data_IF_286169341071
#
_entry.id   IF_286169341071
#
_cell.length_a   1.000
_cell.length_b   1.000
_cell.length_c   1.000
_cell.angle_alpha   90.00
_cell.angle_beta   90.00
_cell.angle_gamma   90.00
#
_symmetry.space_group_name_H-M   'P 1'
#
loop_
_entity.id
_entity.type
_entity.pdbx_description
1 polymer ?
#
# COMPACT_ATOMS: atom_id res chain seq x y z
N UNK A 1 16.98 6.58 -28.12
CA UNK A 1 15.96 6.38 -27.59
C UNK A 1 15.46 5.13 -26.95
N UNK A 2 15.23 5.20 -25.64
CA UNK A 2 14.58 4.02 -24.56
C UNK A 2 12.96 4.04 -25.37
N UNK A 3 13.26 2.68 -26.09
CA UNK A 3 11.90 1.97 -26.49
C UNK A 3 10.54 1.95 -24.73
N UNK A 4 9.16 2.09 -25.57
CA UNK A 4 8.85 2.01 -24.61
C UNK A 4 8.59 0.32 -24.06
N UNK A 5 9.64 -0.55 -24.76
CA UNK A 5 9.64 -1.88 -24.12
C UNK A 5 10.47 -1.41 -22.46
N UNK A 6 11.38 -1.03 -22.98
CA UNK A 6 12.65 -0.53 -21.92
C UNK A 6 11.90 0.10 -20.55
N UNK A 7 10.93 1.06 -21.34
CA UNK A 7 10.42 1.81 -19.88
C UNK A 7 9.20 0.86 -19.09
N UNK A 8 8.49 0.26 -20.20
CA UNK A 8 7.49 -0.52 -19.69
C UNK A 8 7.94 -1.67 -18.59
N UNK A 9 9.65 -2.41 -18.85
CA UNK A 9 10.69 -3.29 -17.74
C UNK A 9 11.13 -2.55 -16.43
N UNK A 10 11.04 -1.66 -17.09
CA UNK A 10 11.60 -0.92 -15.70
C UNK A 10 10.76 -0.12 -14.76
N UNK A 11 9.73 0.13 -15.01
CA UNK A 11 8.33 0.33 -13.76
C UNK A 11 7.97 -0.73 -13.67
N UNK A 12 7.72 -1.77 -14.39
CA UNK A 12 7.62 -3.30 -13.65
C UNK A 12 8.30 -3.76 -12.25
N UNK A 13 9.86 -3.42 -12.57
CA UNK A 13 11.43 -4.06 -11.72
C UNK A 13 10.83 -2.85 -10.67
N UNK A 14 10.54 -1.67 -10.43
CA UNK A 14 10.26 -0.38 -9.43
C UNK A 14 8.98 -1.12 -8.80
N UNK A 15 7.88 -1.10 -9.83
CA UNK A 15 6.84 -1.79 -8.41
C UNK A 15 6.94 -3.36 -8.25
N UNK A 16 7.56 -4.13 -8.45
CA UNK A 16 8.00 -5.26 -7.73
C UNK A 16 8.59 -5.29 -7.13
N UNK A 17 10.31 -4.14 -6.91
CA UNK A 17 10.96 -3.57 -5.38
C UNK A 17 9.73 -3.13 -4.23
N UNK A 18 9.29 -2.11 -5.02
CA UNK A 18 7.77 -1.17 -3.95
C UNK A 18 7.43 -2.58 -3.02
N UNK A 19 6.83 -3.51 -4.07
CA UNK A 19 5.86 -4.26 -3.31
C UNK A 19 6.48 -5.91 -2.23
N UNK A 20 7.70 -5.75 -2.47
CA UNK A 20 8.61 -6.45 -1.78
C UNK A 20 8.77 -5.63 -0.17
N UNK A 21 9.04 -4.30 -0.56
CA UNK A 21 9.22 -3.50 0.55
C UNK A 21 8.21 -3.63 1.35
N UNK A 22 7.03 -3.62 0.95
CA UNK A 22 5.49 -3.48 1.43
C UNK A 22 5.47 -4.53 2.46
N UNK A 23 5.63 -5.66 1.67
CA UNK A 23 5.75 -6.96 2.48
C UNK A 23 6.54 -7.47 3.83
N UNK A 24 7.49 -6.60 3.55
CA UNK A 24 8.60 -6.58 4.67
C UNK A 24 8.10 -5.88 5.74
N UNK A 25 7.23 -4.59 5.51
CA UNK A 25 7.05 -3.84 6.39
C UNK A 25 5.89 -4.75 7.12
N UNK A 26 4.89 -4.96 6.78
CA UNK A 26 3.82 -5.90 7.41
C UNK A 26 3.94 -6.87 7.89
N UNK A 27 5.12 -7.63 7.77
CA UNK A 27 6.11 -8.92 8.36
C UNK A 27 6.23 -8.40 9.62
N UNK A 28 7.13 -7.09 9.53
CA UNK A 28 8.33 -6.44 10.43
C UNK A 28 6.59 -5.96 11.80
N UNK A 29 5.79 -5.14 11.38
CA UNK A 29 4.76 -4.96 12.15
C UNK A 29 4.00 -6.39 12.89
N UNK A 30 3.91 -7.20 12.36
CA UNK A 30 3.62 -8.75 12.82
C UNK A 30 4.18 -8.75 13.89
N UNK A 31 5.50 -9.15 13.64
CA UNK A 31 6.99 -9.80 14.46
C UNK A 31 6.42 -8.75 16.13
N UNK A 32 6.13 -7.28 15.55
CA UNK A 32 6.03 -6.33 17.14
C UNK A 32 4.36 -6.33 17.72
N UNK A 33 3.74 -7.25 17.95
CA UNK A 33 1.71 -7.50 17.79
C UNK A 33 1.38 -6.61 17.41
N UNK A 34 1.63 -6.33 16.02
CA UNK A 34 0.95 -5.12 15.79
C UNK A 34 0.23 -6.09 14.66
N UNK A 35 -1.39 -5.31 14.29
CA UNK A 35 -1.75 -5.96 12.63
C UNK A 35 -1.90 -4.61 11.48
N UNK A 36 -2.19 -4.86 10.64
CA UNK A 36 -1.98 -3.84 9.76
C UNK A 36 -3.37 -3.88 8.84
N UNK A 37 -3.93 -2.54 9.07
CA UNK A 37 -5.59 -2.33 8.14
C UNK A 37 -4.58 -1.83 6.78
N UNK A 38 -5.39 -2.23 5.87
CA UNK A 38 -5.20 -1.88 4.44
C UNK A 38 -6.40 -1.49 3.70
N UNK A 39 -6.45 -0.60 3.36
CA UNK A 39 -7.41 0.27 2.83
C UNK A 39 -7.20 0.89 1.43
N UNK A 40 -8.26 0.73 0.18
CA UNK A 40 -7.89 1.86 -0.96
C UNK A 40 -8.60 2.96 -0.86
N UNK A 41 -8.14 4.14 -0.94
CA UNK A 41 -8.75 5.48 -1.41
C UNK A 41 -8.74 5.87 -2.86
N UNK A 42 -9.46 6.46 -3.58
CA UNK A 42 -9.87 7.00 -4.60
C UNK A 42 -9.47 7.88 -4.27
N UNK A 43 -7.63 8.44 -4.96
CA UNK A 43 -7.24 10.12 -5.31
C UNK A 43 -7.88 10.41 -6.67
N UNK A 44 -8.30 11.77 -6.46
CA UNK A 44 -8.03 12.26 -8.13
C UNK A 44 -7.12 13.30 -8.54
N UNK A 45 -6.82 13.05 -9.87
CA UNK A 45 -5.31 14.03 -10.08
C UNK A 45 -5.83 14.29 -11.54
N UNK A 46 -5.10 14.71 -12.04
CA UNK A 46 -5.56 15.68 -13.65
C UNK A 46 -5.70 14.57 -14.68
N UNK A 47 -4.98 13.17 -14.19
CA UNK A 47 -5.01 12.09 -15.14
C UNK A 47 -6.79 11.32 -14.71
N UNK A 48 -7.15 11.79 -13.66
CA UNK A 48 -8.23 10.93 -13.32
C UNK A 48 -7.84 10.00 -12.39
N UNK A 49 -8.80 9.12 -11.94
CA UNK A 49 -8.88 8.59 -10.60
C UNK A 49 -7.60 7.79 -10.36
N UNK A 50 -6.83 7.64 -9.22
CA UNK A 50 -5.97 6.37 -9.08
C UNK A 50 -6.36 5.86 -7.86
N UNK A 51 -5.69 5.01 -7.66
CA UNK A 51 -6.02 3.96 -6.14
C UNK A 51 -4.72 4.21 -5.57
N UNK A 52 -4.87 4.60 -4.38
CA UNK A 52 -3.62 4.92 -3.57
C UNK A 52 -3.98 4.04 -2.24
N UNK A 53 -3.31 3.59 -1.48
CA UNK A 53 -3.23 2.32 -0.72
C UNK A 53 -2.80 3.36 0.45
N UNK A 54 -3.89 2.64 1.39
CA UNK A 54 -3.27 3.82 3.17
C UNK A 54 -3.48 2.79 3.72
N UNK A 55 -2.20 2.95 4.43
CA UNK A 55 -2.15 1.85 5.87
C UNK A 55 -2.10 2.36 6.99
N UNK A 56 -2.59 1.03 8.34
CA UNK A 56 -2.69 1.83 9.30
C UNK A 56 -2.62 0.60 10.23
N UNK A 57 -1.06 0.88 11.44
CA UNK A 57 -1.12 -0.30 12.23
C UNK A 57 -2.15 -0.28 13.38
N UNK A 58 -2.22 -1.75 13.68
CA UNK A 58 -3.18 -1.47 15.31
C UNK A 58 -2.61 -2.75 15.90
N UNK A 59 -2.76 -2.71 17.85
CA UNK A 59 -2.43 -3.62 18.41
C UNK A 59 -3.10 -4.71 18.21
N UNK A 60 -2.62 -6.03 18.51
CA UNK A 60 -3.06 -7.18 18.20
C UNK A 60 -4.04 -7.78 19.63
N UNK A 61 -3.48 -7.00 20.71
CA UNK A 61 -4.17 -6.90 22.17
C UNK A 61 -5.11 -5.85 22.33
N UNK A 62 -6.66 -6.19 21.84
CA UNK A 62 -7.62 -5.01 22.17
C UNK A 62 -8.74 -5.61 20.96
N UNK A 63 -9.50 -4.59 21.49
CA UNK A 63 -11.02 -4.56 19.98
C UNK A 63 -10.04 -3.87 18.97
N UNK A 64 -10.10 -4.48 17.83
CA UNK A 64 -9.88 -3.85 16.33
C UNK A 64 -10.85 -2.53 16.19
N UNK A 65 -9.60 -1.39 15.43
CA UNK A 65 -10.03 -0.39 15.54
C UNK A 65 -11.63 -0.12 14.68
N UNK A 66 -12.64 0.31 15.23
CA UNK A 66 -13.66 0.49 14.55
C UNK A 66 -13.42 1.84 13.28
N UNK A 67 -14.09 1.13 11.80
CA UNK A 67 -13.28 2.28 10.90
C UNK A 67 -15.09 3.00 10.49
N UNK A 68 -15.59 4.28 11.37
CA UNK A 68 -16.25 4.65 11.31
C UNK A 68 -15.96 5.44 9.71
N UNK A 69 -16.96 4.94 8.73
CA UNK A 69 -17.28 6.07 7.73
C UNK A 69 -17.85 7.44 7.74
N UNK A 70 -17.04 8.25 7.86
CA UNK A 70 -17.61 9.93 8.06
C UNK A 70 -18.17 9.73 6.56
N UNK A 71 -19.19 10.21 6.80
CA UNK A 71 -20.40 10.30 5.50
C UNK A 71 -20.45 12.08 5.55
#
# INVERSE_FOLDING_TARGET
MKTLHDRQKHYEEQLSAALRQFNDAIRDAHKSYLDVDISFLTMHTQRGPMVQVNLRTFPLDGPPPVLKVVK
#
